data_IF_030869827203
#
_entry.id   IF_030869827203
#
_cell.length_a   1.000
_cell.length_b   1.000
_cell.length_c   1.000
_cell.angle_alpha   90.00
_cell.angle_beta   90.00
_cell.angle_gamma   90.00
#
_symmetry.space_group_name_H-M   'P 1'
#
loop_
_entity.id
_entity.type
_entity.pdbx_description
1 polymer ?
#
# COMPACT_ATOMS: atom_id res chain seq x y z
N UNK A 1 8.93 14.02 -15.47
CA UNK A 1 7.09 13.83 -16.10
C UNK A 1 7.08 15.41 -17.18
N UNK A 2 6.44 15.22 -18.24
CA UNK A 2 6.16 16.72 -18.91
C UNK A 2 4.98 17.07 -18.94
N UNK A 3 4.68 18.14 -18.22
CA UNK A 3 3.34 19.11 -18.31
C UNK A 3 3.17 19.73 -19.39
N UNK A 4 1.89 20.15 -20.15
CA UNK A 4 1.79 21.31 -20.63
C UNK A 4 0.21 21.89 -20.29
N UNK A 5 0.17 22.99 -20.13
CA UNK A 5 -0.93 23.92 -19.70
C UNK A 5 -0.68 25.00 -18.87
N UNK A 6 -1.75 25.83 -18.15
CA UNK A 6 -1.60 26.67 -17.51
C UNK A 6 -2.19 26.34 -15.68
N UNK A 7 -1.73 27.82 -15.08
CA UNK A 7 -2.69 27.73 -14.05
C UNK A 7 -3.63 28.81 -13.76
N UNK A 8 -4.67 28.84 -13.72
CA UNK A 8 -5.45 30.10 -13.30
C UNK A 8 -6.13 30.21 -12.24
N UNK A 9 -5.88 31.02 -11.52
CA UNK A 9 -7.00 31.60 -10.45
C UNK A 9 -8.07 32.02 -11.00
N UNK A 10 -9.04 31.60 -10.51
CA UNK A 10 -10.55 31.71 -10.67
C UNK A 10 -11.07 32.79 -9.18
N UNK A 11 -11.38 33.68 -9.05
CA UNK A 11 -11.86 34.62 -8.36
C UNK A 11 -13.44 34.92 -8.75
N UNK A 12 -14.30 35.35 -7.82
CA UNK A 12 -15.73 36.06 -8.03
C UNK A 12 -15.62 37.06 -9.03
N UNK A 13 -14.07 38.04 -9.42
CA UNK A 13 -14.65 39.16 -9.81
C UNK A 13 -13.64 39.04 -11.54
N UNK A 14 -12.91 37.85 -11.85
CA UNK A 14 -12.70 36.76 -13.08
C UNK A 14 -11.64 36.06 -13.05
N UNK A 15 -11.46 35.91 -13.75
CA UNK A 15 -9.90 34.42 -14.16
C UNK A 15 -8.37 35.32 -14.17
N UNK A 16 -7.33 35.15 -13.63
CA UNK A 16 -6.79 35.46 -13.82
C UNK A 16 -4.95 34.52 -14.36
N UNK A 17 -4.60 34.03 -15.63
CA UNK A 17 -3.45 32.85 -15.61
C UNK A 17 -2.39 33.56 -14.78
N UNK A 18 -2.00 32.46 -13.75
CA UNK A 18 -0.53 32.27 -12.81
C UNK A 18 0.75 31.84 -13.76
N UNK A 19 0.32 30.87 -14.43
CA UNK A 19 1.55 30.33 -15.07
C UNK A 19 1.14 29.88 -16.16
N UNK A 20 1.90 29.33 -17.34
CA UNK A 20 1.60 29.11 -18.53
C UNK A 20 3.32 28.16 -19.14
N UNK A 21 2.78 27.39 -19.42
CA UNK A 21 4.02 26.45 -20.15
C UNK A 21 4.63 27.16 -21.23
N UNK A 22 3.74 27.90 -22.11
CA UNK A 22 3.97 28.25 -23.13
C UNK A 22 5.63 29.43 -23.33
N UNK A 23 5.57 29.54 -22.25
CA UNK A 23 7.40 30.14 -22.14
C UNK A 23 8.49 29.18 -21.67
N UNK A 24 8.27 28.02 -21.30
CA UNK A 24 8.90 27.02 -21.12
C UNK A 24 9.49 26.49 -22.25
N UNK A 25 11.19 26.22 -22.01
CA UNK A 25 11.96 25.05 -22.68
C UNK A 25 10.70 23.90 -23.64
N UNK A 26 10.68 23.69 -24.80
CA UNK A 26 10.00 22.88 -25.28
C UNK A 26 8.65 22.78 -24.92
N UNK A 27 7.82 24.03 -24.24
CA UNK A 27 7.05 24.68 -24.14
C UNK A 27 6.28 23.57 -22.91
N UNK A 28 7.47 22.97 -22.31
CA UNK A 28 6.73 21.97 -21.36
C UNK A 28 7.37 22.14 -19.61
N UNK A 29 6.57 22.13 -18.60
CA UNK A 29 7.33 21.95 -17.54
C UNK A 29 7.78 20.52 -16.70
N UNK A 30 9.01 20.49 -16.73
CA UNK A 30 9.55 18.90 -16.31
C UNK A 30 9.35 19.23 -14.75
N UNK A 31 8.28 18.14 -14.45
CA UNK A 31 8.56 17.96 -13.33
C UNK A 31 9.10 16.08 -12.60
N UNK A 32 9.43 16.01 -11.54
CA UNK A 32 9.59 14.55 -10.98
C UNK A 32 8.36 13.79 -10.85
N UNK A 33 8.54 12.66 -11.11
CA UNK A 33 7.28 11.46 -11.33
C UNK A 33 6.92 11.00 -10.11
N UNK A 34 7.61 11.48 -8.85
CA UNK A 34 7.50 11.04 -7.68
C UNK A 34 7.14 9.64 -7.33
N UNK A 35 7.78 8.74 -8.37
CA UNK A 35 7.69 7.48 -7.93
C UNK A 35 8.72 7.09 -6.82
N UNK A 36 7.88 5.94 -5.70
CA UNK A 36 8.87 5.65 -5.05
C UNK A 36 9.37 4.33 -4.95
N UNK A 37 9.31 3.82 -6.21
CA UNK A 37 10.18 2.30 -6.45
C UNK A 37 11.25 2.30 -6.66
N UNK A 38 12.29 2.41 -6.10
CA UNK A 38 13.97 2.81 -6.91
C UNK A 38 13.90 1.56 -8.09
N UNK A 39 13.37 0.64 -8.24
CA UNK A 39 13.38 0.09 -9.68
C UNK A 39 13.07 1.02 -10.92
N UNK A 40 11.66 1.69 -10.66
CA UNK A 40 11.01 2.35 -11.36
C UNK A 40 11.56 3.97 -11.89
N UNK A 41 12.20 4.28 -10.74
CA UNK A 41 12.89 5.82 -10.62
C UNK A 41 13.54 5.97 -9.63
N UNK A 42 14.83 5.77 -9.69
CA UNK A 42 16.23 5.31 -8.03
C UNK A 42 16.39 7.34 -7.79
N UNK A 43 16.08 8.00 -8.76
CA UNK A 43 16.40 9.49 -8.39
C UNK A 43 15.35 9.70 -7.49
N UNK A 44 14.16 9.71 -7.85
CA UNK A 44 12.29 9.87 -6.88
C UNK A 44 12.87 9.25 -5.91
N UNK A 45 12.86 7.99 -5.98
CA UNK A 45 13.14 7.01 -4.45
C UNK A 45 13.78 7.41 -3.76
N UNK A 46 15.42 8.10 -4.03
CA UNK A 46 16.26 8.34 -3.76
C UNK A 46 15.87 9.46 -2.49
N UNK A 47 15.18 10.36 -3.25
CA UNK A 47 14.82 11.91 -2.41
C UNK A 47 13.57 11.18 -1.30
N UNK A 48 13.25 11.09 -2.00
CA UNK A 48 11.81 10.52 -1.09
C UNK A 48 12.29 9.68 0.36
N UNK A 49 12.71 9.02 0.51
CA UNK A 49 13.63 8.03 1.06
C UNK A 49 14.72 8.70 2.26
N UNK A 50 15.09 9.79 1.37
CA UNK A 50 15.82 11.46 2.49
C UNK A 50 14.90 11.87 3.11
N UNK A 51 13.90 12.11 2.72
CA UNK A 51 12.99 12.63 3.20
C UNK A 51 12.15 11.74 4.34
N UNK A 52 11.86 10.97 4.46
CA UNK A 52 11.08 10.43 5.27
C UNK A 52 12.18 9.69 6.52
N UNK A 53 13.41 9.49 5.81
CA UNK A 53 13.88 9.22 7.15
C UNK A 53 14.69 10.31 7.90
N UNK A 54 14.66 11.43 7.34
CA UNK A 54 14.42 12.89 8.14
C UNK A 54 12.79 13.30 8.93
N UNK A 55 12.12 12.32 8.86
CA UNK A 55 10.95 12.52 9.47
C UNK A 55 10.93 11.41 10.52
N UNK A 56 11.62 10.35 10.21
CA UNK A 56 11.41 9.39 11.20
C UNK A 56 12.51 9.12 12.06
N UNK A 57 13.93 9.80 11.61
CA UNK A 57 14.97 10.42 12.63
C UNK A 57 14.58 11.34 13.93
N UNK A 58 13.62 12.24 12.79
CA UNK A 58 13.47 13.19 14.02
C UNK A 58 12.37 12.72 15.41
N UNK A 59 11.53 12.19 14.81
CA UNK A 59 10.54 11.10 15.56
C UNK A 59 11.25 10.45 16.37
N UNK A 60 12.01 9.91 16.01
CA UNK A 60 12.94 8.43 16.86
C UNK A 60 13.73 8.84 17.77
N UNK A 61 14.66 9.50 17.09
CA UNK A 61 15.99 10.03 17.85
C UNK A 61 15.58 11.51 18.70
N UNK A 62 14.42 12.16 18.37
CA UNK A 62 14.22 13.49 19.02
C UNK A 62 15.24 14.53 18.64
N UNK A 63 15.16 15.79 19.43
CA UNK A 63 16.59 16.55 19.94
C UNK A 63 16.60 17.62 18.37
N UNK A 64 15.84 17.18 17.37
CA UNK A 64 15.55 18.28 16.05
C UNK A 64 14.07 18.24 15.71
N UNK A 65 13.91 19.69 15.05
CA UNK A 65 12.97 20.09 14.56
C UNK A 65 11.72 20.25 15.24
N UNK A 66 12.03 20.89 16.28
CA UNK A 66 11.12 20.97 17.69
C UNK A 66 11.01 19.65 18.13
N UNK A 67 11.19 18.68 17.96
CA UNK A 67 10.96 17.28 18.84
C UNK A 67 11.29 17.36 20.03
N UNK A 68 11.30 17.33 21.73
CA UNK A 68 12.00 16.87 22.46
C UNK A 68 12.78 15.82 22.48
N UNK A 69 14.15 15.87 23.46
CA UNK A 69 15.13 14.28 23.52
C UNK A 69 14.12 13.52 24.20
N UNK A 70 13.19 13.71 25.26
CA UNK A 70 12.48 12.52 25.69
C UNK A 70 11.99 11.59 24.78
N UNK A 71 11.97 12.47 23.85
CA UNK A 71 10.80 10.99 22.77
C UNK A 71 12.16 9.75 22.45
N UNK A 72 13.47 10.10 22.81
CA UNK A 72 14.32 8.69 23.22
C UNK A 72 14.04 7.56 23.80
N UNK A 73 13.84 7.94 24.86
CA UNK A 73 12.93 7.26 26.12
C UNK A 73 11.48 6.33 26.23
N UNK A 74 10.83 6.50 25.13
CA UNK A 74 9.86 6.44 24.67
C UNK A 74 9.92 4.98 23.70
N UNK A 75 8.86 4.06 24.21
CA UNK A 75 8.86 2.21 23.15
C UNK A 75 8.44 2.82 22.38
N UNK A 76 9.67 2.24 20.89
CA UNK A 76 9.17 2.05 19.75
C UNK A 76 8.52 0.75 19.01
N UNK A 77 7.07 1.13 18.38
CA UNK A 77 6.24 -0.11 18.10
C UNK A 77 6.23 -0.25 16.91
N UNK A 78 6.61 -1.40 16.33
CA UNK A 78 6.49 -1.71 14.63
C UNK A 78 5.54 -2.44 15.12
N UNK A 79 4.01 -2.00 14.88
CA UNK A 79 2.95 -2.87 14.79
C UNK A 79 2.64 -2.86 13.52
N UNK A 80 2.32 -4.38 12.72
CA UNK A 80 1.56 -4.89 11.62
C UNK A 80 0.05 -4.96 11.78
N UNK A 81 -1.20 -4.46 11.27
CA UNK A 81 -2.20 -4.65 11.47
C UNK A 81 -2.64 -5.54 9.96
N UNK A 82 -3.18 -6.62 10.45
CA UNK A 82 -3.94 -7.87 9.05
C UNK A 82 -5.34 -7.40 9.13
N UNK A 83 -5.55 -7.06 7.68
CA UNK A 83 -6.93 -7.44 7.27
C UNK A 83 -8.10 -8.71 7.99
N UNK A 84 -9.04 -8.64 8.02
CA UNK A 84 -9.76 -10.01 7.99
C UNK A 84 -9.70 -10.68 6.74
N UNK A 85 -9.86 -12.07 6.73
CA UNK A 85 -9.73 -12.82 5.86
C UNK A 85 -11.11 -13.26 5.40
N UNK A 86 -11.19 -13.06 3.82
CA UNK A 86 -12.83 -13.29 3.25
C UNK A 86 -12.90 -14.38 2.46
N UNK A 87 -12.13 -15.14 2.84
CA UNK A 87 -12.33 -16.62 2.37
C UNK A 87 -10.93 -17.51 1.76
N UNK A 88 -10.80 -18.16 1.11
CA UNK A 88 -9.71 -19.06 1.16
C UNK A 88 -9.18 -18.47 -0.49
N UNK A 89 -7.69 -18.11 -0.06
CA UNK A 89 -6.94 -17.54 -1.45
C UNK A 89 -5.88 -18.36 -1.26
N UNK A 90 -5.58 -18.65 -3.27
CA UNK A 90 -4.23 -19.22 -3.43
C UNK A 90 -2.95 -17.99 -2.92
N UNK A 91 -1.91 -18.88 -2.05
CA UNK A 91 -0.75 -18.32 -1.54
C UNK A 91 0.28 -19.24 -1.47
N UNK A 92 1.70 -18.85 -1.80
CA UNK A 92 2.72 -19.62 -1.59
C UNK A 92 3.29 -19.87 0.14
N UNK A 93 3.46 -20.44 0.64
CA UNK A 93 3.77 -21.40 1.55
C UNK A 93 5.06 -22.29 2.04
N UNK A 94 5.62 -21.98 2.66
CA UNK A 94 7.50 -22.83 3.19
C UNK A 94 6.63 -23.81 4.95
N UNK A 95 7.65 -24.76 4.45
CA UNK A 95 7.61 -25.20 6.35
C UNK A 95 8.99 -25.34 6.24
N UNK A 96 9.33 -26.43 7.43
CA UNK A 96 10.61 -26.40 7.78
C UNK A 96 11.35 -26.96 6.71
N UNK A 97 11.10 -27.80 5.43
CA UNK A 97 11.92 -29.02 4.58
C UNK A 97 11.54 -27.97 3.05
N UNK A 98 11.28 -26.44 3.13
CA UNK A 98 10.56 -26.43 1.87
C UNK A 98 9.88 -25.58 1.54
N UNK A 99 9.64 -25.25 -0.04
CA UNK A 99 8.31 -25.19 -0.30
C UNK A 99 7.30 -25.86 -0.41
N UNK A 100 6.03 -25.41 0.63
CA UNK A 100 4.81 -26.47 0.76
C UNK A 100 3.36 -25.84 -0.10
N UNK A 101 2.77 -27.06 0.40
CA UNK A 101 1.40 -26.94 -0.95
C UNK A 101 0.82 -25.91 0.05
N UNK A 102 -0.14 -25.10 -1.01
CA UNK A 102 -0.49 -23.50 -0.94
C UNK A 102 -1.66 -24.03 -0.08
N UNK A 103 -2.89 -24.74 0.00
CA UNK A 103 -3.58 -24.85 1.10
C UNK A 103 -4.09 -26.60 1.39
N UNK A 104 -3.43 -27.70 1.77
CA UNK A 104 -4.06 -28.63 2.33
C UNK A 104 -5.51 -28.87 2.89
N UNK A 105 -6.20 -29.38 2.80
CA UNK A 105 -7.28 -29.55 3.20
C UNK A 105 -7.13 -30.51 4.88
N UNK A 106 -7.92 -30.55 5.80
CA UNK A 106 -7.34 -30.97 6.93
C UNK A 106 -8.77 -31.88 7.01
N UNK A 107 -8.53 -33.40 7.03
CA UNK A 107 -9.54 -34.13 7.00
C UNK A 107 -10.05 -34.56 5.49
N UNK A 108 -11.31 -35.29 5.55
CA UNK A 108 -12.14 -35.65 4.35
C UNK A 108 -12.46 -34.22 3.32
N UNK A 109 -11.48 -34.31 1.89
CA UNK A 109 -12.00 -33.59 1.14
C UNK A 109 -13.68 -33.24 0.83
N UNK A 110 -13.76 -32.07 0.99
CA UNK A 110 -15.49 -31.60 0.48
C UNK A 110 -15.20 -30.54 -0.22
N UNK A 111 -16.09 -30.60 -1.14
CA UNK A 111 -16.34 -29.56 -2.33
C UNK A 111 -17.14 -28.26 -1.27
N UNK A 112 -17.43 -27.29 -1.61
CA UNK A 112 -17.87 -26.39 -1.52
C UNK A 112 -19.24 -26.36 -2.08
N UNK A 113 -20.50 -25.60 -1.85
CA UNK A 113 -21.53 -25.85 -2.15
C UNK A 113 -21.44 -25.71 -3.74
N UNK A 114 -20.56 -25.11 -4.68
CA UNK A 114 -20.58 -24.62 -5.59
C UNK A 114 -19.50 -25.94 -6.60
N UNK A 115 -19.75 -26.92 -5.80
CA UNK A 115 -18.57 -27.99 -6.67
C UNK A 115 -17.46 -27.70 -6.48
N UNK A 116 -16.42 -26.91 -6.40
CA UNK A 116 -15.14 -26.17 -6.26
C UNK A 116 -14.18 -26.92 -5.17
N UNK A 117 -13.09 -27.54 -5.01
CA UNK A 117 -12.13 -27.00 -4.05
C UNK A 117 -11.90 -26.28 -3.24
N UNK A 118 -12.20 -26.16 -1.77
CA UNK A 118 -11.74 -25.39 -0.78
C UNK A 118 -9.98 -25.51 -0.03
N UNK A 119 -9.76 -26.23 -1.06
CA UNK A 119 -8.27 -26.49 -1.10
C UNK A 119 -7.32 -26.73 -2.19
N UNK A 120 -5.61 -26.13 -1.87
CA UNK A 120 -5.00 -26.60 -2.99
C UNK A 120 -3.80 -27.12 -2.59
N UNK A 121 -3.61 -28.35 -3.07
CA UNK A 121 -2.48 -29.08 -3.41
C UNK A 121 -1.27 -28.92 -4.40
N UNK A 122 -1.18 -27.35 -4.99
CA UNK A 122 -0.18 -26.92 -5.99
C UNK A 122 0.53 -26.16 -4.59
N UNK A 123 2.29 -26.48 -5.20
CA UNK A 123 3.25 -25.72 -4.53
C UNK A 123 3.55 -24.67 -5.89
N UNK A 124 2.74 -23.56 -4.83
CA UNK A 124 3.23 -22.01 -6.15
C UNK A 124 4.03 -21.60 -6.27
N UNK A 125 5.00 -21.03 -7.29
CA UNK A 125 5.72 -20.30 -7.59
C UNK A 125 5.37 -19.08 -7.21
N UNK A 126 6.72 -18.08 -6.69
CA UNK A 126 6.48 -16.94 -6.43
C UNK A 126 5.49 -15.90 -7.95
N UNK A 127 6.06 -16.36 -8.70
CA UNK A 127 5.32 -15.27 -10.26
C UNK A 127 3.78 -16.16 -10.15
N UNK A 128 3.42 -17.24 -9.38
CA UNK A 128 2.07 -17.70 -10.13
C UNK A 128 1.49 -16.99 -9.77
N UNK A 129 0.15 -16.59 -11.40
CA UNK A 129 -1.03 -15.79 -11.71
C UNK A 129 -2.10 -15.70 -10.35
N UNK A 130 -2.04 -17.18 -9.71
CA UNK A 130 -2.83 -17.15 -9.12
C UNK A 130 -2.90 -16.57 -7.91
N UNK A 131 -1.59 -16.36 -7.04
CA UNK A 131 -0.95 -16.14 -5.86
C UNK A 131 -2.31 -15.05 -5.41
N UNK A 132 -2.78 -14.63 -4.66
CA UNK A 132 -4.04 -13.58 -4.35
C UNK A 132 -5.37 -13.85 -4.39
N UNK A 133 -5.55 -15.02 -5.81
CA UNK A 133 -7.11 -15.05 -5.96
C UNK A 133 -7.69 -16.24 -5.10
N UNK A 134 -9.48 -15.89 -5.16
CA UNK A 134 -9.83 -16.85 -4.28
C UNK A 134 -9.66 -18.21 -4.64
N UNK A 135 -9.91 -19.28 -4.30
CA UNK A 135 -9.57 -20.74 -4.29
C UNK A 135 -11.22 -21.28 -5.21
N UNK A 136 -12.27 -20.58 -4.86
CA UNK A 136 -13.49 -20.71 -5.15
C UNK A 136 -14.07 -19.18 -5.53
N UNK A 137 -14.33 -18.33 -6.47
CA UNK A 137 -14.38 -17.34 -6.37
C UNK A 137 -16.20 -16.44 -5.69
N UNK A 138 -17.47 -17.95 -6.29
CA UNK A 138 -18.22 -17.72 -5.20
C UNK A 138 -18.39 -18.17 -4.03
N UNK A 139 -17.53 -18.22 -2.96
CA UNK A 139 -17.28 -18.43 -1.45
C UNK A 139 -16.64 -17.81 -1.20
N UNK A 140 -16.03 -16.41 -2.23
CA UNK A 140 -15.29 -15.22 -1.36
C UNK A 140 -15.99 -14.25 -1.06
N UNK A 141 -15.70 -13.46 0.29
CA UNK A 141 -16.66 -12.48 0.32
C UNK A 141 -16.25 -11.18 -0.05
N UNK A 142 -16.82 -10.77 -1.32
CA UNK A 142 -16.24 -9.43 -2.21
C UNK A 142 -17.21 -8.54 -1.18
N UNK A 143 -18.22 -8.45 -1.12
CA UNK A 143 -18.88 -7.61 -0.61
C UNK A 143 -18.72 -6.95 0.85
N UNK A 144 -17.74 -8.14 1.89
CA UNK A 144 -16.76 -7.51 2.79
C UNK A 144 -15.65 -7.00 2.63
N UNK A 145 -14.87 -7.33 1.55
CA UNK A 145 -13.69 -7.11 1.14
C UNK A 145 -13.97 -5.58 0.42
N UNK A 146 -14.59 -5.55 0.13
CA UNK A 146 -15.05 -3.95 -0.77
C UNK A 146 -15.07 -3.44 0.77
N UNK A 147 -16.46 -3.55 1.78
CA UNK A 147 -16.61 -2.76 3.05
C UNK A 147 -15.55 -2.25 4.03
N UNK A 148 -14.59 -3.23 4.25
CA UNK A 148 -13.38 -2.99 4.88
C UNK A 148 -12.59 -2.57 3.91
N UNK A 149 -12.03 -2.44 2.56
CA UNK A 149 -11.39 -1.80 2.01
C UNK A 149 -11.81 -0.12 2.13
N UNK A 150 -13.42 0.18 2.24
CA UNK A 150 -13.74 1.46 1.69
C UNK A 150 -13.60 2.01 3.42
N UNK A 151 -13.81 1.18 4.67
CA UNK A 151 -13.84 1.86 6.24
C UNK A 151 -12.20 1.97 6.41
N UNK A 152 -11.38 1.02 5.79
CA UNK A 152 -10.48 1.25 6.20
C UNK A 152 -9.22 2.21 6.75
N UNK A 153 -9.58 3.62 5.85
CA UNK A 153 -8.78 5.03 6.22
C UNK A 153 -9.48 5.32 7.43
N UNK A 154 -10.99 4.93 7.73
CA UNK A 154 -11.51 6.08 9.12
C UNK A 154 -11.08 4.76 10.12
N UNK A 155 -11.08 3.52 10.10
CA UNK A 155 -10.58 2.71 11.10
C UNK A 155 -9.00 3.31 11.82
N UNK A 156 -8.55 3.53 10.54
CA UNK A 156 -6.71 4.03 10.82
C UNK A 156 -7.04 5.18 11.49
N UNK A 157 -7.65 6.13 11.05
CA UNK A 157 -7.74 7.63 11.38
C UNK A 157 -8.52 7.50 13.36
N UNK A 158 -9.59 6.21 13.20
CA UNK A 158 -10.05 6.36 14.70
C UNK A 158 -8.97 5.51 15.78
N UNK A 159 -7.91 4.69 15.12
CA UNK A 159 -6.81 3.71 15.97
C UNK A 159 -5.85 4.74 16.15
N UNK A 160 -5.28 5.96 15.51
CA UNK A 160 -4.87 6.40 15.74
C UNK A 160 -4.85 7.92 16.54
N UNK A 161 -5.76 8.29 16.46
CA UNK A 161 -6.49 9.11 17.69
C UNK A 161 -6.62 8.52 18.90
N UNK A 162 -7.15 7.11 19.14
CA UNK A 162 -7.25 6.91 19.85
C UNK A 162 -5.26 6.50 20.89
N UNK A 163 -4.94 5.76 20.06
CA UNK A 163 -3.55 6.03 20.42
C UNK A 163 -2.64 7.38 20.76
N UNK A 164 -3.05 8.66 20.76
CA UNK A 164 -2.64 9.69 21.42
C UNK A 164 -3.04 9.82 22.32
#
# INVERSE_FOLDING_TARGET
MRLRGRVEHRTATGARVAYTTNGEPDRVLLIRCGNRRAAVCPSCSWEYAGDMWQLLYAGAAGGRKGVPESIRSHPLVFATLTAPGFGPVHTTRADRTGPARCRPTHGTPRLCPHGRPSWCMVIHAEDDHRLGQPICPDCYDYPAHIAFNWHAPELWRRFTITLR
#
